data_IF_591938161611
#
_entry.id   IF_591938161611
#
_cell.length_a   1.000
_cell.length_b   1.000
_cell.length_c   1.000
_cell.angle_alpha   90.00
_cell.angle_beta   90.00
_cell.angle_gamma   90.00
#
_symmetry.space_group_name_H-M   'P 1'
#
loop_
_entity.id
_entity.type
_entity.pdbx_description
1 polymer ?
#
# COMPACT_ATOMS: atom_id res chain seq x y z
N UNK A 1 -4.86 6.69 -16.18
CA UNK A 1 -5.01 6.67 -14.69
C UNK A 1 -4.60 5.58 -14.37
N UNK A 2 -3.69 5.71 -12.91
CA UNK A 2 -2.95 4.63 -12.22
C UNK A 2 -3.57 4.22 -11.04
N UNK A 3 -3.51 3.11 -10.22
CA UNK A 3 -4.35 2.38 -9.06
C UNK A 3 -3.26 2.31 -7.96
N UNK A 4 -3.41 2.68 -7.05
CA UNK A 4 -2.54 2.31 -6.17
C UNK A 4 -2.74 0.92 -5.11
N UNK A 5 -1.98 -0.21 -5.07
CA UNK A 5 -2.81 -1.67 -4.95
C UNK A 5 -2.07 -1.93 -3.36
N UNK A 6 -1.69 -1.08 -2.68
CA UNK A 6 -1.20 -1.34 -1.22
C UNK A 6 0.22 -1.47 -1.25
N UNK A 7 0.79 -2.53 -2.33
CA UNK A 7 2.44 -3.25 -2.48
C UNK A 7 3.73 -1.71 -2.14
N UNK A 8 4.40 -2.11 -1.24
CA UNK A 8 5.27 -1.15 -0.68
C UNK A 8 6.67 -1.71 -0.25
N UNK A 9 7.91 -2.09 -0.96
CA UNK A 9 9.03 -2.04 -0.46
C UNK A 9 9.89 -1.38 0.75
N UNK A 10 9.39 -1.77 1.91
CA UNK A 10 10.97 -0.39 2.41
C UNK A 10 12.53 -1.21 2.77
N UNK A 11 13.46 -0.69 2.82
CA UNK A 11 15.00 -1.33 3.01
C UNK A 11 15.78 -0.31 3.50
N UNK A 12 16.30 -1.08 4.27
CA UNK A 12 17.99 -0.28 5.31
C UNK A 12 17.03 0.77 6.48
N UNK A 13 18.37 1.85 6.02
CA UNK A 13 17.63 2.87 6.78
C UNK A 13 15.99 3.58 6.92
N UNK A 14 15.78 3.71 5.34
CA UNK A 14 14.33 4.15 5.24
C UNK A 14 13.46 3.10 6.20
N UNK A 15 13.45 2.27 6.53
CA UNK A 15 12.71 1.12 7.17
C UNK A 15 12.82 1.58 8.44
N UNK A 16 13.82 1.78 9.54
CA UNK A 16 14.38 2.32 10.59
C UNK A 16 13.71 3.71 10.77
N UNK A 17 13.85 4.52 9.85
CA UNK A 17 13.52 5.39 10.12
C UNK A 17 11.18 5.56 10.10
N UNK A 18 11.11 4.97 9.05
CA UNK A 18 10.09 5.03 9.21
C UNK A 18 9.21 4.13 9.90
N UNK A 19 10.04 3.45 10.83
CA UNK A 19 9.64 2.46 12.56
C UNK A 19 9.48 3.54 13.51
N UNK A 20 10.43 4.75 13.72
CA UNK A 20 11.09 5.44 14.78
C UNK A 20 9.69 6.66 14.50
N UNK A 21 9.57 7.03 13.26
CA UNK A 21 8.92 7.99 12.99
C UNK A 21 7.22 7.88 12.99
N UNK A 22 6.83 6.21 12.83
CA UNK A 22 5.55 6.27 12.97
C UNK A 22 5.22 6.23 14.87
N UNK A 23 6.33 5.61 15.49
CA UNK A 23 6.05 5.28 16.83
C UNK A 23 6.10 7.12 17.65
N UNK A 24 7.02 8.18 16.86
CA UNK A 24 6.87 9.36 16.82
C UNK A 24 5.67 9.80 16.92
N UNK A 25 5.17 9.76 16.12
CA UNK A 25 3.56 10.23 15.45
C UNK A 25 2.51 9.98 16.22
N UNK A 26 2.00 8.13 16.71
CA UNK A 26 1.61 7.49 17.48
C UNK A 26 1.64 8.16 18.98
N UNK A 27 3.16 8.67 19.32
CA UNK A 27 3.22 9.39 20.75
C UNK A 27 2.19 10.75 20.77
N UNK A 28 2.67 11.47 19.71
CA UNK A 28 1.35 12.97 19.25
C UNK A 28 0.54 12.64 19.38
N UNK A 29 -0.05 11.31 18.67
CA UNK A 29 -1.52 11.15 18.74
C UNK A 29 -2.18 10.83 19.97
N UNK A 30 -1.43 10.33 21.18
CA UNK A 30 -1.80 10.38 22.64
C UNK A 30 -2.41 11.81 23.19
N UNK A 31 -1.83 12.67 22.47
CA UNK A 31 -2.44 14.13 22.94
C UNK A 31 -3.76 14.45 22.22
N UNK A 32 -4.65 13.91 21.84
CA UNK A 32 -5.49 13.97 21.42
C UNK A 32 -6.13 14.10 19.63
N UNK A 33 -5.09 14.44 18.94
CA UNK A 33 -4.73 14.96 17.68
C UNK A 33 -4.20 13.88 16.72
N UNK A 34 -4.40 13.66 15.70
CA UNK A 34 -3.96 12.53 14.33
C UNK A 34 -3.06 13.63 13.80
N UNK A 35 -1.84 13.38 13.81
CA UNK A 35 -0.97 14.37 13.05
C UNK A 35 -0.75 13.99 11.70
N UNK A 36 -0.99 12.47 11.32
CA UNK A 36 -1.36 12.12 9.80
C UNK A 36 -2.43 12.66 9.30
N UNK A 37 -3.96 12.18 9.86
CA UNK A 37 -5.15 12.89 9.58
C UNK A 37 -5.84 13.59 10.41
N UNK A 38 -6.06 14.51 10.79
CA UNK A 38 -6.55 15.53 11.79
C UNK A 38 -8.03 15.12 11.65
N UNK A 39 -9.14 14.48 10.61
CA UNK A 39 -10.54 14.16 10.70
C UNK A 39 -10.51 12.59 11.12
N UNK A 40 -9.34 11.92 11.28
CA UNK A 40 -9.85 10.58 11.72
C UNK A 40 -8.73 10.10 12.53
N UNK A 41 -9.31 9.33 13.46
CA UNK A 41 -8.85 8.46 14.56
C UNK A 41 -7.29 8.01 14.11
N UNK A 42 -6.26 8.27 15.00
CA UNK A 42 -4.97 7.74 14.79
C UNK A 42 -5.13 6.28 13.89
N UNK A 43 -5.32 5.34 14.44
CA UNK A 43 -5.65 4.07 14.02
C UNK A 43 -6.28 3.59 12.96
N UNK A 44 -7.50 4.63 12.57
CA UNK A 44 -8.12 4.91 10.89
C UNK A 44 -7.35 5.43 10.09
N UNK A 45 -6.47 5.85 10.24
CA UNK A 45 -5.34 6.81 9.22
C UNK A 45 -4.87 5.85 7.93
N UNK A 46 -4.90 6.23 6.88
CA UNK A 46 -4.82 5.52 5.47
C UNK A 46 -3.23 5.53 5.28
N UNK A 47 -3.20 4.86 4.63
CA UNK A 47 -1.31 4.14 4.38
C UNK A 47 -1.37 5.41 3.07
N UNK A 48 -2.21 6.27 2.87
CA UNK A 48 -1.77 7.20 1.75
C UNK A 48 -1.37 8.41 2.90
N UNK A 49 -1.78 8.53 3.63
CA UNK A 49 -1.64 9.51 4.80
C UNK A 49 -0.54 9.35 5.23
N UNK A 50 -0.16 8.12 5.67
CA UNK A 50 1.67 8.01 6.02
C UNK A 50 2.44 7.90 4.74
N UNK A 51 1.82 8.02 3.59
CA UNK A 51 2.84 8.20 2.40
C UNK A 51 3.23 9.52 2.30
N UNK A 52 2.13 10.43 2.56
CA UNK A 52 1.99 11.36 2.16
C UNK A 52 2.88 12.28 3.46
N UNK A 53 2.73 12.17 4.32
CA UNK A 53 3.74 12.85 5.27
C UNK A 53 5.12 11.89 5.84
N UNK A 54 5.67 11.15 4.99
CA UNK A 54 7.00 10.42 4.32
C UNK A 54 7.11 11.79 3.15
N UNK A 55 6.57 11.96 2.25
CA UNK A 55 6.79 13.04 1.50
C UNK A 55 7.33 14.33 1.85
N UNK A 56 6.26 14.96 3.19
CA UNK A 56 6.70 16.10 3.66
C UNK A 56 8.13 15.88 4.56
N UNK A 57 8.20 14.90 4.94
CA UNK A 57 9.62 14.53 5.75
C UNK A 57 10.86 14.27 4.77
N UNK A 58 10.24 15.09 3.15
CA UNK A 58 11.57 14.71 2.10
C UNK A 58 11.98 13.15 2.16
N UNK A 59 11.34 12.30 2.64
CA UNK A 59 11.92 11.04 2.62
C UNK A 59 11.70 10.76 0.70
N UNK A 60 12.54 10.01 0.30
CA UNK A 60 12.87 9.77 -1.02
C UNK A 60 11.60 7.96 -1.20
N UNK A 61 10.61 8.76 -2.01
CA UNK A 61 9.94 7.35 -2.43
C UNK A 61 9.90 7.01 -4.15
N UNK A 62 9.90 5.92 -4.41
CA UNK A 62 10.01 5.52 -5.91
C UNK A 62 8.45 5.11 -5.68
N UNK A 63 7.91 5.45 -7.19
CA UNK A 63 6.74 4.62 -7.88
C UNK A 63 7.21 3.76 -8.69
N UNK A 64 6.66 2.64 -8.57
CA UNK A 64 7.22 1.22 -10.04
C UNK A 64 5.76 1.25 -10.49
N UNK A 65 5.76 1.33 -12.02
CA UNK A 65 4.35 1.38 -12.52
C UNK A 65 4.29 -0.79 -12.45
N UNK A 66 3.04 -1.21 -12.33
CA UNK A 66 3.08 -2.33 -12.91
C UNK A 66 2.12 -1.91 -14.28
N UNK A 67 2.40 -2.80 -15.16
CA UNK A 67 1.61 -2.90 -16.24
C UNK A 67 0.83 -4.47 -16.70
N UNK A 68 -0.08 -4.67 -15.99
CA UNK A 68 -0.98 -5.98 -16.50
C UNK A 68 -0.04 -6.99 -15.81
N UNK A 69 -1.08 -8.20 -15.49
CA UNK A 69 -0.16 -9.29 -14.55
C UNK A 69 -0.77 -9.20 -12.74
N UNK A 70 -1.77 -7.93 -12.38
CA UNK A 70 -2.22 -8.17 -11.35
C UNK A 70 -3.47 -8.38 -11.45
N UNK A 71 -4.16 -9.26 -10.80
CA UNK A 71 -5.58 -9.41 -10.39
C UNK A 71 -6.18 -8.83 -9.03
N UNK A 72 -7.51 -8.24 -9.18
CA UNK A 72 -7.90 -7.60 -8.34
C UNK A 72 -9.46 -8.34 -8.05
N UNK A 73 -9.71 -8.85 -6.89
CA UNK A 73 -10.69 -9.36 -6.55
C UNK A 73 -11.49 -8.71 -5.77
N UNK A 74 -12.60 -8.22 -5.97
CA UNK A 74 -13.60 -7.64 -4.74
C UNK A 74 -14.86 -8.16 -5.24
N UNK A 75 -15.04 -8.45 -6.17
CA UNK A 75 -16.80 -8.60 -6.78
C UNK A 75 -16.71 -10.17 -7.03
N UNK A 76 -17.95 -10.68 -7.06
CA UNK A 76 -18.62 -12.27 -7.18
C UNK A 76 -17.90 -12.35 -9.14
N UNK A 77 -18.56 -10.83 -9.55
CA UNK A 77 -18.47 -10.83 -11.04
C UNK A 77 -16.77 -11.17 -11.60
N UNK A 78 -16.00 -10.46 -10.48
CA UNK A 78 -14.43 -11.01 -10.27
C UNK A 78 -14.23 -12.13 -10.60
N UNK A 79 -14.85 -12.72 -9.32
CA UNK A 79 -14.27 -14.32 -9.14
C UNK A 79 -14.88 -15.43 -10.22
N UNK A 80 -15.92 -15.38 -10.67
CA UNK A 80 -16.77 -15.83 -12.43
C UNK A 80 -15.81 -15.29 -13.39
N UNK A 81 -15.32 -13.93 -13.75
CA UNK A 81 -14.29 -13.53 -14.61
C UNK A 81 -13.17 -14.78 -14.54
N UNK A 82 -12.51 -14.41 -13.60
CA UNK A 82 -10.79 -15.09 -13.04
C UNK A 82 -11.15 -16.65 -13.85
N UNK A 83 -12.43 -17.56 -12.74
CA UNK A 83 -12.45 -19.04 -12.88
C UNK A 83 -12.54 -19.11 -14.62
N UNK A 84 -13.37 -18.86 -15.21
CA UNK A 84 -13.59 -19.17 -16.87
C UNK A 84 -12.05 -18.56 -17.04
N UNK A 85 -11.36 -17.57 -17.07
CA UNK A 85 -10.31 -17.36 -17.78
C UNK A 85 -8.99 -18.48 -16.91
N UNK A 86 -9.32 -18.85 -16.16
CA UNK A 86 -8.49 -20.13 -15.52
C UNK A 86 -8.64 -21.67 -15.84
N UNK A 87 -10.05 -21.70 -16.18
CA UNK A 87 -10.43 -22.69 -17.16
C UNK A 87 -10.05 -22.82 -18.32
N UNK A 88 -10.13 -21.51 -19.31
CA UNK A 88 -9.37 -21.46 -20.50
C UNK A 88 -7.54 -21.94 -20.35
N UNK A 89 -7.39 -21.96 -19.30
CA UNK A 89 -6.02 -21.28 -19.67
C UNK A 89 -5.58 -20.52 -20.05
N UNK A 90 -5.88 -19.15 -19.78
CA UNK A 90 -5.67 -17.77 -20.46
C UNK A 90 -4.96 -16.78 -19.34
N UNK A 91 -4.95 -18.01 -17.95
CA UNK A 91 -4.12 -16.69 -17.08
C UNK A 91 -3.06 -17.16 -16.83
N UNK A 92 -1.89 -16.63 -16.70
CA UNK A 92 -0.32 -16.48 -16.39
C UNK A 92 -0.24 -16.60 -15.30
N UNK A 93 -0.09 -17.13 -14.24
CA UNK A 93 0.69 -16.82 -12.88
C UNK A 93 2.09 -17.07 -12.76
N UNK A 94 2.82 -16.11 -11.45
CA UNK A 94 4.17 -16.14 -11.86
C UNK A 94 4.57 -16.85 -11.12
N UNK A 95 5.96 -17.49 -11.63
CA UNK A 95 6.59 -18.50 -11.10
C UNK A 95 8.04 -18.08 -11.21
N UNK A 96 8.21 -18.20 -9.80
CA UNK A 96 9.61 -17.23 -9.31
C UNK A 96 10.79 -18.83 -9.77
N UNK A 97 10.71 -20.45 -10.28
CA UNK A 97 11.56 -20.77 -11.22
C UNK A 97 11.34 -22.21 -11.84
N UNK A 98 10.05 -21.44 -12.97
CA UNK A 98 9.99 -21.62 -13.78
C UNK A 98 11.41 -20.94 -15.27
#
# INVERSE_FOLDING_TARGET
>A
MGQYIGLMKFQGDGLEFLKKHYEDLRRIAQGGKNPLNPNLPFEKSYMTDLLNDLIAEKCRLKAIPINNGWLELDTISDFTLYEKLHNENSLKFYSPNA
#
